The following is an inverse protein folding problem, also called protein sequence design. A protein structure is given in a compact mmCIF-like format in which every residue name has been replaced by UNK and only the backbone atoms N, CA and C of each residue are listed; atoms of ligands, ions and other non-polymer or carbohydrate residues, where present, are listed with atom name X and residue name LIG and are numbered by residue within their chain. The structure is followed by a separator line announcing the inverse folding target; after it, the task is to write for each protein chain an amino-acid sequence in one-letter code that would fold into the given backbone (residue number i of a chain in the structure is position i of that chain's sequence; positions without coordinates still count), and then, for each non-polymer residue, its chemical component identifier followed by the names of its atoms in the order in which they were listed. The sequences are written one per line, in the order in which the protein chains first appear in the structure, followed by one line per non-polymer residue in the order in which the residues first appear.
data_IF_325830748791
#
_entry.id   IF_325830748791
#
_cell.length_a   1.000
_cell.length_b   1.000
_cell.length_c   1.000
_cell.angle_alpha   90.00
_cell.angle_beta   90.00
_cell.angle_gamma   90.00
#
_symmetry.space_group_name_H-M   'P 1'
#
loop_
_entity.id
_entity.type
_entity.pdbx_description
1 polymer ?
#
# COMPACT_ATOMS: atom_id res chain seq x y z
N UNK A 1 58.09 -38.19 18.96
CA UNK A 1 58.42 -38.00 20.40
C UNK A 1 57.63 -37.07 20.95
N UNK A 2 56.95 -37.37 21.96
CA UNK A 2 56.48 -36.77 23.00
C UNK A 2 56.06 -35.43 22.44
N UNK A 3 54.17 -34.72 22.75
CA UNK A 3 53.05 -34.78 23.95
C UNK A 3 53.69 -33.41 24.81
N UNK A 4 52.47 -32.83 25.26
CA UNK A 4 52.19 -32.59 26.45
C UNK A 4 50.72 -32.13 25.99
N UNK A 5 49.84 -31.80 26.17
CA UNK A 5 48.91 -32.16 27.73
C UNK A 5 48.21 -30.68 28.00
N UNK A 6 47.02 -30.52 28.09
CA UNK A 6 46.18 -30.37 28.92
C UNK A 6 46.08 -28.70 29.36
N UNK A 7 44.75 -27.87 29.56
CA UNK A 7 44.12 -27.57 30.87
C UNK A 7 42.43 -26.92 29.99
N UNK A 8 41.49 -27.21 30.51
CA UNK A 8 40.11 -26.56 30.41
C UNK A 8 39.89 -25.62 31.71
N UNK A 9 39.53 -24.47 31.78
CA UNK A 9 38.44 -24.04 32.48
C UNK A 9 37.02 -23.55 32.28
N UNK A 10 36.52 -24.12 32.32
CA UNK A 10 35.15 -24.58 33.25
C UNK A 10 33.92 -23.10 33.07
N UNK A 11 32.90 -23.63 32.39
CA UNK A 11 31.90 -22.92 32.26
C UNK A 11 31.09 -22.46 33.82
N UNK A 12 30.83 -21.33 34.23
CA UNK A 12 29.48 -21.24 35.35
C UNK A 12 28.12 -21.07 34.91
N UNK A 13 27.63 -22.20 35.07
CA UNK A 13 25.94 -22.65 35.58
C UNK A 13 25.26 -21.16 35.81
N UNK A 14 24.45 -21.00 35.55
CA UNK A 14 23.42 -19.76 35.41
C UNK A 14 22.18 -20.84 35.36
N UNK A 15 21.39 -21.04 36.21
CA UNK A 15 20.39 -22.27 36.66
C UNK A 15 19.16 -20.85 37.05
N UNK A 16 18.30 -20.57 36.37
CA UNK A 16 17.12 -19.75 36.12
C UNK A 16 16.07 -21.23 36.46
N UNK A 17 15.74 -20.51 37.92
CA UNK A 17 14.60 -21.33 38.62
C UNK A 17 12.83 -20.87 37.86
N UNK A 18 12.35 -21.55 37.56
CA UNK A 18 10.94 -21.27 37.38
C UNK A 18 10.13 -21.43 38.14
N UNK A 19 9.20 -20.46 38.92
CA UNK A 19 8.10 -20.87 39.70
C UNK A 19 6.24 -21.21 38.93
N UNK A 20 6.21 -22.27 38.95
CA UNK A 20 4.52 -22.82 38.63
C UNK A 20 4.03 -22.48 39.58
N UNK A 21 3.29 -21.55 39.43
CA UNK A 21 1.79 -21.66 40.48
C UNK A 21 0.52 -21.47 39.36
N UNK A 22 0.05 -22.63 39.44
CA UNK A 22 -1.45 -23.00 39.11
C UNK A 22 -2.29 -22.19 39.56
N UNK A 23 -3.43 -21.34 39.21
CA UNK A 23 -4.63 -21.12 39.71
C UNK A 23 -5.36 -20.67 38.71
N UNK A 24 -6.34 -21.82 37.81
CA UNK A 24 -7.59 -21.89 37.35
C UNK A 24 -8.45 -20.55 37.79
N UNK A 25 -9.35 -19.85 37.32
CA UNK A 25 -10.05 -18.94 37.05
C UNK A 25 -10.95 -18.91 36.22
N UNK A 26 -11.75 -19.51 36.07
CA UNK A 26 -12.70 -19.45 34.52
C UNK A 26 -13.88 -18.56 35.44
N UNK A 27 -13.90 -17.57 34.64
CA UNK A 27 -14.92 -16.36 34.47
C UNK A 27 -15.38 -16.31 33.04
N UNK A 28 -16.32 -16.69 32.78
CA UNK A 28 -17.35 -16.51 31.71
C UNK A 28 -17.90 -15.07 31.96
N UNK A 29 -17.50 -14.13 30.65
CA UNK A 29 -18.39 -13.00 31.07
C UNK A 29 -18.60 -12.59 29.56
N UNK A 30 -20.15 -12.67 29.46
CA UNK A 30 -20.77 -12.20 28.55
C UNK A 30 -20.15 -10.96 27.91
N UNK A 31 -20.36 -10.60 27.19
CA UNK A 31 -20.33 -8.82 26.43
C UNK A 31 -21.45 -7.79 27.42
N UNK A 32 -20.66 -6.56 27.48
CA UNK A 32 -21.81 -5.78 27.98
C UNK A 32 -23.10 -5.12 27.40
N UNK A 33 -24.06 -5.48 27.44
CA UNK A 33 -25.14 -4.77 27.20
C UNK A 33 -25.35 -3.30 27.51
N UNK A 34 -24.48 -2.36 26.61
CA UNK A 34 -25.08 -0.55 26.94
C UNK A 34 -24.43 0.28 25.66
N UNK A 35 -24.22 0.54 24.40
CA UNK A 35 -24.07 1.56 24.23
C UNK A 35 -25.35 2.12 23.51
N UNK A 36 -26.01 3.71 24.22
CA UNK A 36 -26.51 3.84 24.35
C UNK A 36 -26.17 5.46 23.19
N UNK A 37 -26.64 4.75 21.62
CA UNK A 37 -25.87 5.71 20.57
C UNK A 37 -27.99 7.02 20.53
N UNK A 38 -27.03 7.92 20.40
CA UNK A 38 -28.31 9.29 20.68
C UNK A 38 -28.70 8.80 19.26
N UNK A 39 -30.19 8.78 19.41
CA UNK A 39 -31.47 8.84 18.02
C UNK A 39 -30.99 10.13 17.75
N UNK A 40 -30.01 11.05 16.46
CA UNK A 40 -30.37 11.74 16.20
C UNK A 40 -31.48 11.82 14.72
N UNK A 41 -32.75 11.99 15.19
CA UNK A 41 -33.65 12.03 14.04
C UNK A 41 -33.33 13.10 13.13
N UNK A 42 -33.13 12.55 11.81
CA UNK A 42 -33.13 13.51 10.84
C UNK A 42 -35.08 13.74 10.43
N UNK A 43 -35.39 15.08 10.92
CA UNK A 43 -36.45 15.39 10.45
C UNK A 43 -36.57 15.58 8.91
N UNK A 44 -37.20 15.04 8.18
CA UNK A 44 -37.99 15.30 6.83
C UNK A 44 -39.33 15.92 6.94
N UNK A 45 -39.46 17.24 6.59
CA UNK A 45 -40.53 17.62 6.29
C UNK A 45 -41.59 16.90 5.11
N UNK A 46 -42.53 16.25 5.45
CA UNK A 46 -43.04 15.69 4.50
C UNK A 46 -43.95 17.13 3.58
N UNK A 47 -43.63 17.13 2.44
CA UNK A 47 -43.88 18.55 1.61
C UNK A 47 -45.37 17.29 0.88
N UNK A 48 -46.86 17.86 0.74
CA UNK A 48 -47.88 17.57 0.14
C UNK A 48 -47.52 18.61 -0.73
N UNK A 49 -48.34 17.65 -1.65
CA UNK A 49 -48.56 18.69 -3.20
C UNK A 49 -49.41 19.03 -3.19
N UNK A 50 -49.55 20.56 -3.23
CA UNK A 50 -50.18 21.78 -3.32
C UNK A 50 -51.11 22.41 -4.40
N UNK A 51 -52.08 21.99 -5.13
CA UNK A 51 -52.78 22.54 -6.18
C UNK A 51 -52.75 23.78 -5.98
N UNK A 52 -52.57 24.92 -7.06
CA UNK A 52 -53.14 26.01 -7.36
C UNK A 52 -52.50 26.71 -8.41
N UNK A 53 -53.23 26.71 -9.47
CA UNK A 53 -53.41 28.24 -10.28
C UNK A 53 -52.83 29.35 -10.55
N UNK A 54 -51.84 29.76 -11.08
CA UNK A 54 -51.40 30.93 -11.82
C UNK A 54 -51.10 30.57 -13.16
N UNK A 55 -51.57 32.23 -13.86
CA UNK A 55 -51.19 31.93 -15.63
C UNK A 55 -49.98 31.99 -16.00
N UNK A 56 -49.71 31.18 -17.09
CA UNK A 56 -48.37 31.90 -17.64
C UNK A 56 -48.52 32.42 -18.80
N UNK A 57 -47.84 33.85 -19.32
CA UNK A 57 -48.16 34.31 -20.40
C UNK A 57 -47.50 34.04 -21.42
N UNK A 58 -48.39 33.99 -22.95
CA UNK A 58 -48.12 33.20 -24.02
C UNK A 58 -46.89 34.19 -24.67
N UNK A 59 -46.01 33.14 -24.17
CA UNK A 59 -44.68 33.64 -25.44
C UNK A 59 -44.63 32.90 -26.53
N UNK A 60 -44.87 33.21 -27.76
CA UNK A 60 -44.90 32.69 -29.19
C UNK A 60 -43.31 32.71 -29.36
N UNK A 61 -43.04 31.28 -29.64
CA UNK A 61 -41.75 31.00 -30.25
C UNK A 61 -41.73 30.40 -31.38
N UNK A 62 -41.70 31.74 -32.44
CA UNK A 62 -41.33 30.97 -33.89
C UNK A 62 -40.12 29.74 -33.71
N UNK A 63 -40.36 28.97 -34.77
CA UNK A 63 -39.88 27.64 -35.35
C UNK A 63 -38.55 27.83 -35.64
N UNK A 64 -37.37 27.58 -34.73
CA UNK A 64 -35.53 27.58 -34.99
C UNK A 64 -35.96 26.89 -35.99
N UNK A 65 -35.01 27.44 -37.42
CA UNK A 65 -34.71 26.05 -38.68
C UNK A 65 -33.53 24.88 -38.02
N UNK A 66 -34.19 23.76 -38.38
CA UNK A 66 -32.90 22.43 -38.27
C UNK A 66 -31.85 22.79 -38.26
N UNK A 67 -31.22 22.92 -37.58
CA UNK A 67 -29.34 22.77 -37.79
C UNK A 67 -28.66 21.54 -37.67
N UNK A 68 -28.81 20.88 -39.06
CA UNK A 68 -27.89 19.97 -39.68
C UNK A 68 -27.08 19.45 -38.51
N UNK A 69 -26.64 18.67 -37.68
CA UNK A 69 -25.57 18.10 -37.09
C UNK A 69 -24.02 18.26 -37.65
N UNK A 70 -23.16 19.12 -37.62
CA UNK A 70 -22.47 18.79 -38.77
C UNK A 70 -21.42 17.31 -38.65
N UNK A 71 -21.28 16.51 -39.75
CA UNK A 71 -20.91 15.31 -39.81
C UNK A 71 -19.87 14.70 -38.45
N UNK A 72 -20.39 13.61 -37.97
CA UNK A 72 -19.58 12.57 -37.11
C UNK A 72 -18.46 12.49 -37.76
N UNK A 73 -17.38 13.35 -37.17
CA UNK A 73 -15.81 12.53 -37.21
C UNK A 73 -15.79 11.79 -35.97
N UNK A 74 -15.49 10.34 -36.96
CA UNK A 74 -15.03 9.02 -36.85
C UNK A 74 -13.69 9.44 -36.18
N UNK A 75 -13.59 9.67 -34.71
CA UNK A 75 -12.48 9.42 -33.11
C UNK A 75 -12.02 8.29 -33.68
N UNK A 76 -10.98 7.48 -33.95
CA UNK A 76 -10.66 6.29 -33.83
C UNK A 76 -11.06 6.30 -32.18
N UNK A 77 -11.67 4.77 -31.97
CA UNK A 77 -11.26 4.89 -30.42
C UNK A 77 -9.62 4.87 -29.87
N UNK A 78 -9.99 5.24 -28.45
CA UNK A 78 -8.74 5.40 -27.99
C UNK A 78 -7.85 4.03 -27.81
N UNK A 79 -6.47 3.96 -28.57
CA UNK A 79 -6.45 2.54 -28.55
C UNK A 79 -5.39 2.38 -27.62
N UNK A 80 -6.06 1.46 -26.05
CA UNK A 80 -5.74 1.42 -24.97
C UNK A 80 -4.53 0.42 -24.89
N UNK A 81 -3.44 1.04 -25.55
CA UNK A 81 -2.41 0.19 -25.36
C UNK A 81 -2.24 -0.90 -24.01
N UNK A 82 -1.81 -2.00 -24.08
CA UNK A 82 -1.98 -2.69 -22.70
C UNK A 82 -0.53 -2.85 -22.58
N UNK A 83 -0.18 -2.60 -21.06
CA UNK A 83 1.26 -2.31 -20.91
C UNK A 83 1.66 -3.58 -20.05
N UNK A 84 2.30 -4.03 -21.04
CA UNK A 84 2.76 -5.50 -20.35
C UNK A 84 4.29 -5.44 -19.29
N UNK A 85 4.26 -5.86 -17.86
CA UNK A 85 5.30 -5.78 -16.91
C UNK A 85 6.25 -7.52 -16.78
N UNK A 86 7.17 -7.24 -17.25
CA UNK A 86 7.91 -8.81 -17.13
C UNK A 86 9.25 -8.03 -15.86
N UNK A 87 9.59 -9.55 -15.76
CA UNK A 87 10.94 -9.68 -14.83
C UNK A 87 10.63 -10.47 -13.50
N UNK A 88 11.92 -10.08 -12.88
CA UNK A 88 11.82 -11.36 -11.15
C UNK A 88 11.30 -10.64 -10.35
N UNK A 89 10.39 -11.31 -10.09
CA UNK A 89 9.48 -10.91 -8.78
C UNK A 89 10.06 -11.18 -7.46
N UNK A 90 10.26 -9.93 -6.82
CA UNK A 90 10.60 -10.18 -5.21
C UNK A 90 9.32 -9.80 -4.28
N UNK A 91 9.16 -11.19 -3.55
CA UNK A 91 7.55 -11.61 -2.61
C UNK A 91 7.97 -11.36 -1.49
N UNK A 92 6.90 -10.50 -0.50
CA UNK A 92 6.85 -10.11 0.94
C UNK A 92 5.41 -10.47 1.32
N UNK A 93 5.32 -10.56 2.51
CA UNK A 93 4.21 -11.21 2.96
C UNK A 93 3.02 -9.32 3.87
N UNK A 94 2.60 -10.22 4.58
CA UNK A 94 1.24 -8.82 4.62
C UNK A 94 2.17 -7.70 5.88
N UNK A 95 1.10 -6.38 5.84
CA UNK A 95 1.76 -5.48 6.43
C UNK A 95 3.00 -5.04 6.09
N UNK A 96 3.62 -4.94 5.05
CA UNK A 96 4.76 -4.52 5.19
C UNK A 96 4.72 -2.66 5.21
N UNK A 97 5.31 -2.54 5.98
CA UNK A 97 4.90 -0.99 6.31
C UNK A 97 6.58 -0.22 5.81
N UNK A 98 5.94 1.07 5.85
CA UNK A 98 6.67 2.09 5.44
C UNK A 98 8.29 2.07 5.75
N UNK A 99 8.59 1.92 7.18
CA UNK A 99 9.65 1.79 8.06
C UNK A 99 10.46 0.82 7.12
N UNK A 100 9.70 -0.41 7.11
CA UNK A 100 10.61 -1.78 6.63
C UNK A 100 10.78 -1.27 4.69
N UNK A 101 10.50 -0.44 3.72
CA UNK A 101 10.44 0.16 3.13
C UNK A 101 11.62 0.84 2.67
N UNK A 102 11.33 2.16 3.81
CA UNK A 102 12.57 3.04 3.79
C UNK A 102 12.50 3.17 4.93
N UNK A 103 13.58 3.07 6.35
CA UNK A 103 13.84 3.62 7.29
C UNK A 103 13.80 5.22 7.41
N UNK A 104 13.28 5.15 8.36
CA UNK A 104 13.37 6.52 8.94
C UNK A 104 14.75 7.92 8.93
N UNK A 105 15.37 6.75 9.35
CA UNK A 105 16.95 6.97 9.07
C UNK A 105 17.80 7.58 7.78
N UNK A 106 17.05 7.38 6.83
CA UNK A 106 17.35 7.86 5.78
C UNK A 106 16.48 8.93 4.62
N UNK A 107 15.67 9.15 5.44
CA UNK A 107 14.55 10.61 4.64
C UNK A 107 15.24 11.61 5.08
N UNK A 108 16.04 11.96 5.47
CA UNK A 108 17.11 13.17 5.43
C UNK A 108 18.03 13.21 4.39
N UNK A 109 18.25 12.33 3.42
CA UNK A 109 19.38 12.43 2.15
C UNK A 109 17.97 13.15 1.49
N UNK A 110 18.84 13.97 0.87
CA UNK A 110 18.84 15.41 -0.07
C UNK A 110 18.59 14.30 -1.30
N UNK A 111 17.12 14.40 -1.91
CA UNK A 111 17.06 14.11 -3.13
C UNK A 111 17.69 14.81 -4.17
N UNK A 112 17.51 16.22 -3.85
CA UNK A 112 18.14 17.12 -5.05
C UNK A 112 19.83 16.45 -5.28
N UNK A 113 20.19 15.90 -4.65
CA UNK A 113 22.03 15.97 -4.35
C UNK A 113 21.94 14.21 -5.19
N UNK A 114 22.96 14.06 -6.25
CA UNK A 114 22.68 13.08 -6.97
C UNK A 114 22.94 11.41 -6.15
N UNK A 115 24.25 11.97 -5.49
CA UNK A 115 25.02 10.87 -4.40
C UNK A 115 24.28 10.18 -3.21
N UNK A 116 23.46 11.31 -3.17
CA UNK A 116 22.32 11.23 -1.71
C UNK A 116 21.32 9.91 -2.36
N UNK A 117 20.72 10.44 -3.57
CA UNK A 117 19.72 9.95 -4.19
C UNK A 117 20.17 8.47 -4.65
N UNK A 118 21.47 8.35 -4.67
CA UNK A 118 22.08 6.96 -5.18
C UNK A 118 21.82 5.97 -4.38
N UNK A 119 22.27 6.78 -3.09
CA UNK A 119 22.57 5.85 -1.90
C UNK A 119 21.08 5.57 -1.28
N UNK A 120 19.85 6.69 -1.50
CA UNK A 120 18.85 6.05 -0.54
C UNK A 120 17.67 4.74 -1.40
N UNK A 121 18.37 5.07 -2.97
CA UNK A 121 17.93 3.77 -3.74
C UNK A 121 18.38 2.37 -3.04
N UNK A 122 19.51 2.33 -2.83
CA UNK A 122 19.87 0.92 -2.21
C UNK A 122 19.80 0.80 -0.90
N UNK A 123 19.10 1.63 -0.21
CA UNK A 123 18.05 1.43 1.19
C UNK A 123 16.68 0.95 0.68
N UNK A 124 15.96 0.54 -0.54
CA UNK A 124 14.95 0.40 -1.05
C UNK A 124 14.98 -1.39 -0.09
N UNK A 125 13.38 -1.79 0.86
CA UNK A 125 13.31 -2.63 1.34
C UNK A 125 14.08 -3.43 2.01
N UNK A 126 14.67 -2.27 3.20
CA UNK A 126 16.29 -3.11 3.77
C UNK A 126 15.54 -3.35 5.57
N UNK A 127 14.53 -2.36 5.43
CA UNK A 127 14.12 -2.62 6.99
C UNK A 127 13.16 -3.72 7.02
N UNK A 128 13.22 -5.08 6.01
CA UNK A 128 12.21 -6.10 6.22
C UNK A 128 13.17 -7.11 7.20
N UNK A 129 12.20 -7.62 7.96
CA UNK A 129 12.93 -8.89 9.25
C UNK A 129 13.98 -9.69 8.76
N UNK A 130 14.77 -10.20 9.63
CA UNK A 130 16.02 -11.32 9.42
C UNK A 130 15.10 -12.57 8.22
N UNK A 131 13.91 -12.76 8.57
CA UNK A 131 13.31 -13.43 8.02
C UNK A 131 13.44 -13.74 6.45
N UNK A 132 13.69 -12.90 5.66
CA UNK A 132 14.17 -12.62 4.42
C UNK A 132 15.64 -12.40 4.21
N UNK A 133 15.96 -13.83 3.93
CA UNK A 133 17.62 -13.90 3.33
C UNK A 133 18.03 -13.14 2.33
N UNK A 134 17.11 -13.09 1.47
CA UNK A 134 17.76 -12.11 0.09
C UNK A 134 17.15 -11.15 -0.32
N UNK A 135 18.35 -10.22 0.23
CA UNK A 135 17.98 -8.49 -0.27
C UNK A 135 17.57 -8.02 -1.20
N UNK A 136 16.62 -7.04 -1.32
CA UNK A 136 16.22 -6.76 -2.72
C UNK A 136 16.87 -5.63 -3.32
N UNK A 137 17.84 -5.29 -2.40
CA UNK A 137 18.98 -4.56 -3.45
C UNK A 137 20.34 -5.34 -3.12
N UNK A 138 21.23 -5.72 -3.99
CA UNK A 138 21.94 -6.55 -3.32
C UNK A 138 23.36 -5.34 -2.94
N UNK A 139 24.03 -5.41 -1.80
CA UNK A 139 25.54 -4.76 -1.36
C UNK A 139 26.24 -3.74 -2.61
N UNK A 140 26.45 -2.73 -2.64
CA UNK A 140 27.50 -2.18 -3.08
C UNK A 140 26.27 -1.56 -4.81
N UNK A 141 25.51 -2.28 -5.00
CA UNK A 141 24.38 -2.04 -5.88
C UNK A 141 23.01 -0.74 -5.75
N UNK A 142 22.96 0.19 -6.40
CA UNK A 142 21.65 0.89 -6.22
C UNK A 142 20.88 1.07 -7.11
N UNK A 143 20.22 -0.36 -7.90
CA UNK A 143 18.99 -0.66 -8.67
C UNK A 143 19.07 -2.38 -8.08
N UNK A 144 18.00 -3.12 -7.82
CA UNK A 144 17.43 -3.86 -7.89
C UNK A 144 17.48 -4.74 -9.15
N UNK A 145 18.01 -6.21 -9.13
CA UNK A 145 17.53 -6.95 -10.02
C UNK A 145 15.77 -7.39 -10.59
N UNK A 146 14.85 -6.91 -9.43
CA UNK A 146 13.52 -7.35 -9.24
C UNK A 146 12.82 -6.01 -9.17
N UNK A 147 12.20 -6.28 -10.55
CA UNK A 147 11.30 -5.06 -11.46
C UNK A 147 9.92 -5.32 -10.71
N UNK A 148 9.54 -6.44 -10.21
CA UNK A 148 8.12 -6.52 -9.63
C UNK A 148 8.02 -6.84 -7.94
N UNK A 149 7.81 -6.44 -7.07
CA UNK A 149 7.35 -6.69 -5.81
C UNK A 149 5.88 -6.99 -5.60
N UNK A 150 5.65 -8.52 -5.40
CA UNK A 150 4.48 -8.51 -4.92
C UNK A 150 3.99 -8.93 -3.33
N UNK A 151 3.38 -8.50 -2.74
CA UNK A 151 3.28 -8.42 -1.38
C UNK A 151 1.95 -8.69 -0.65
N UNK A 152 1.78 -9.09 0.31
CA UNK A 152 0.24 -9.88 0.84
C UNK A 152 -0.77 -8.32 1.25
N UNK A 153 -1.62 -8.36 2.27
CA UNK A 153 -2.79 -7.48 2.62
C UNK A 153 -1.78 -6.59 3.21
N UNK A 154 -2.33 -5.53 3.13
CA UNK A 154 -2.00 -3.94 4.27
C UNK A 154 -0.88 -3.49 3.69
N UNK A 155 -0.27 -4.14 2.33
CA UNK A 155 1.23 -2.96 1.48
C UNK A 155 1.47 -1.73 1.96
N UNK A 156 2.53 -0.83 2.47
CA UNK A 156 2.34 0.30 2.38
C UNK A 156 2.39 1.02 3.84
N UNK A 157 1.71 0.02 4.41
CA UNK A 157 1.21 0.69 5.73
C UNK A 157 2.15 1.24 6.73
N UNK A 158 1.18 1.97 7.77
CA UNK A 158 2.16 3.21 8.56
C UNK A 158 2.09 4.59 8.33
N UNK A 159 3.36 5.08 8.77
CA UNK A 159 3.21 6.94 8.51
C UNK A 159 3.06 7.26 7.12
N UNK A 160 2.88 8.05 6.99
CA UNK A 160 2.75 9.01 5.45
C UNK A 160 3.87 9.50 4.82
N UNK A 161 4.41 8.24 4.44
CA UNK A 161 6.21 8.67 3.44
C UNK A 161 6.06 8.48 2.36
N UNK A 162 5.69 9.18 1.63
CA UNK A 162 6.05 9.81 0.07
C UNK A 162 7.23 9.18 -0.61
N UNK A 163 8.19 9.13 0.60
CA UNK A 163 9.55 8.61 -0.16
C UNK A 163 9.53 7.17 -0.44
N UNK A 164 8.63 6.23 0.05
CA UNK A 164 8.45 4.83 0.32
C UNK A 164 8.22 4.89 -0.93
N UNK A 165 7.40 4.98 -2.02
CA UNK A 165 7.09 4.64 -3.28
C UNK A 165 7.99 5.47 -4.60
N UNK A 166 8.42 6.66 -4.04
CA UNK A 166 9.79 6.60 -4.96
C UNK A 166 10.86 6.13 -4.40
N UNK A 167 11.23 5.44 -3.62
CA UNK A 167 12.41 4.34 -3.46
C UNK A 167 12.21 3.33 -4.19
N UNK A 168 11.13 2.71 -3.99
CA UNK A 168 10.88 1.50 -4.95
C UNK A 168 11.10 1.52 -6.59
N UNK A 169 10.04 2.63 -6.79
CA UNK A 169 10.66 2.89 -8.63
C UNK A 169 12.12 3.81 -8.72
N UNK A 170 12.74 3.83 -8.33
CA UNK A 170 14.20 4.59 -7.84
C UNK A 170 15.32 3.60 -7.83
N UNK A 171 14.44 2.64 -7.42
CA UNK A 171 15.53 0.91 -7.42
C UNK A 171 15.50 0.21 -8.46
N UNK A 172 14.28 0.36 -9.41
CA UNK A 172 14.04 -0.22 -10.43
C UNK A 172 12.44 -1.02 -10.43
N UNK A 173 12.09 -0.71 -9.33
CA UNK A 173 10.36 -1.51 -9.66
C UNK A 173 9.54 -0.83 -10.31
N UNK A 174 8.87 -1.60 -11.55
CA UNK A 174 7.84 -0.78 -12.42
C UNK A 174 6.59 -1.20 -11.80
N UNK A 175 6.11 -2.35 -11.30
CA UNK A 175 5.10 -2.57 -10.58
C UNK A 175 4.87 -3.18 -9.09
N UNK A 176 4.01 -2.97 -8.53
CA UNK A 176 3.55 -3.39 -7.40
C UNK A 176 2.49 -4.33 -6.87
N UNK A 177 2.50 -5.49 -6.79
CA UNK A 177 1.18 -6.36 -7.07
C UNK A 177 0.40 -6.53 -5.73
N UNK A 178 -0.46 -6.25 -4.74
CA UNK A 178 -0.23 -7.01 -3.49
C UNK A 178 -1.93 -7.19 -3.42
N UNK A 179 -1.76 -8.36 -2.19
CA UNK A 179 -3.21 -8.00 -2.03
C UNK A 179 -4.50 -6.85 -1.63
N UNK A 180 -3.99 -6.30 -0.79
CA UNK A 180 -4.22 -4.41 -0.18
C UNK A 180 -3.07 -3.86 -0.50
N UNK A 181 -3.74 -2.27 -0.18
CA UNK A 181 -2.94 -1.29 0.07
C UNK A 181 -2.84 -0.13 0.87
N UNK A 182 -2.20 0.05 1.80
CA UNK A 182 -3.05 1.11 2.81
C UNK A 182 -2.70 2.16 1.81
N UNK A 183 -4.28 3.16 2.21
CA UNK A 183 -4.74 4.31 1.58
C UNK A 183 -3.91 5.25 1.19
N UNK A 184 -3.02 5.50 2.35
CA UNK A 184 -1.81 6.69 2.18
C UNK A 184 -0.80 6.43 0.86
N UNK A 185 -0.38 5.08 1.32
CA UNK A 185 0.58 4.42 0.25
C UNK A 185 0.18 4.68 -1.31
N UNK A 186 -1.02 4.34 -0.72
CA UNK A 186 -1.74 4.16 -2.67
C UNK A 186 -1.69 5.57 -3.03
N UNK A 187 -2.37 6.77 -2.62
CA UNK A 187 -2.26 7.83 -2.80
C UNK A 187 -0.67 8.43 -3.19
N UNK A 188 0.10 8.00 -2.41
CA UNK A 188 1.34 8.76 -2.63
C UNK A 188 1.86 7.86 -3.98
N UNK A 189 1.67 7.09 -3.77
CA UNK A 189 2.02 6.00 -5.31
C UNK A 189 1.44 6.49 -7.10
N UNK A 190 0.33 7.05 -6.85
CA UNK A 190 -0.54 7.63 -7.70
C UNK A 190 -0.23 9.12 -8.09
N UNK A 191 0.22 9.71 -6.85
CA UNK A 191 0.67 11.13 -7.22
C UNK A 191 1.66 11.34 -7.32
N UNK A 192 3.18 10.48 -7.40
CA UNK A 192 4.53 10.60 -7.94
C UNK A 192 4.47 9.82 -8.94
N UNK A 193 3.90 8.58 -9.38
CA UNK A 193 4.09 7.79 -10.61
C UNK A 193 4.92 7.01 -11.37
N UNK A 194 5.78 6.28 -9.79
CA UNK A 194 7.28 5.77 -9.97
C UNK A 194 7.11 4.57 -10.01
N UNK A 195 5.53 3.96 -9.70
CA UNK A 195 5.67 2.44 -9.77
C UNK A 195 4.29 2.35 -10.07
N UNK A 196 3.36 1.17 -10.93
CA UNK A 196 2.09 0.95 -10.79
C UNK A 196 1.42 -0.18 -9.55
N UNK A 197 0.81 0.10 -9.39
CA UNK A 197 -0.16 -1.11 -8.39
C UNK A 197 -0.78 -1.90 -8.72
N UNK A 198 -1.37 -2.88 -8.79
CA UNK A 198 -1.71 -3.95 -9.45
C UNK A 198 -2.47 -4.82 -8.04
N UNK A 199 -3.62 -4.94 -7.92
CA UNK A 199 -4.53 -5.63 -7.30
C UNK A 199 -5.12 -7.18 -7.20
N UNK A 200 -4.37 -8.38 -6.44
CA UNK A 200 -5.19 -9.68 -7.04
C UNK A 200 -5.82 -9.70 -7.69
N UNK A 201 -7.18 -9.20 -6.77
CA UNK A 201 -8.54 -9.15 -7.31
C UNK A 201 -8.66 -8.78 -8.36
N UNK A 202 -7.94 -8.04 -9.30
CA UNK A 202 -7.93 -7.14 -10.97
C UNK A 202 -7.20 -8.51 -11.38
N UNK A 203 -6.40 -8.90 -11.11
CA UNK A 203 -5.80 -9.97 -11.99
C UNK A 203 -5.91 -11.48 -11.87
N UNK A 204 -7.54 -11.51 -10.98
CA UNK A 204 -8.26 -12.84 -11.36
C UNK A 204 -8.45 -13.86 -12.24
N UNK A 205 -7.98 -13.15 -14.02
CA UNK A 205 -7.99 -13.43 -15.14
C UNK A 205 -7.16 -14.12 -15.67
N UNK A 206 -5.81 -13.85 -14.87
CA UNK A 206 -5.12 -14.41 -16.16
C UNK A 206 -3.90 -14.58 -15.31
N UNK A 207 -3.24 -15.32 -13.68
CA UNK A 207 -3.15 -16.29 -13.20
C UNK A 207 -3.48 -17.69 -13.50
N UNK A 208 -3.61 -18.58 -14.26
CA UNK A 208 -3.96 -20.03 -14.41
C UNK A 208 -3.07 -20.63 -14.67
#
# INVERSE_FOLDING_TARGET
MVASASIIPSNPTATAKFPTTSTAATTSLSPPSSLKFASISPNYPSTKPLISHSALPHFQHKPLSAITPPNASTTPPPTVTASIFHGICYVVGDNIDTDQIIAAKYLTLVLSNPEEYKKLKSYALTGLPSSYQTRFVEPDQFKSNYSIVIGGDNFGCGSSRKHAPVVLGAAGVAAVVAESYARIFFKNSVATGEIFLFSFWVLGGYFS
#
